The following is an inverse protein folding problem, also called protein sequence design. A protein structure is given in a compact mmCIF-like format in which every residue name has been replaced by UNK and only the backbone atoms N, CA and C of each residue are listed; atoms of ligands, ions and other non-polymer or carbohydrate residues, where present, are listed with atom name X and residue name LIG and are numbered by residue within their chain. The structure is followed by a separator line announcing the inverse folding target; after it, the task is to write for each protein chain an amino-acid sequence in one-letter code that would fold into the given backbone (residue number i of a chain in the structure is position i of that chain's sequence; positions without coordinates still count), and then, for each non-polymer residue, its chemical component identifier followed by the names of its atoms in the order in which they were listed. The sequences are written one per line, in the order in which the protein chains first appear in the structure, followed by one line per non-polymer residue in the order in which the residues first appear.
data_IF_739462469628
#
_entry.id   IF_739462469628
#
_cell.length_a   1.000
_cell.length_b   1.000
_cell.length_c   1.000
_cell.angle_alpha   90.00
_cell.angle_beta   90.00
_cell.angle_gamma   90.00
#
_symmetry.space_group_name_H-M   'P 1'
#
loop_
_entity.id
_entity.type
_entity.pdbx_description
1 polymer ?
#
# COMPACT_ATOMS: atom_id res chain seq x y z
N UNK A 1 -39.82 7.43 10.62
CA UNK A 1 -39.09 6.34 11.42
C UNK A 1 -37.64 6.79 11.34
N UNK A 2 -36.73 7.66 12.44
CA UNK A 2 -35.83 8.18 12.13
C UNK A 2 -34.57 7.19 13.05
N UNK A 3 -33.63 6.40 11.83
CA UNK A 3 -32.66 6.02 12.46
C UNK A 3 -31.10 6.79 12.83
N UNK A 4 -31.23 6.65 13.83
CA UNK A 4 -30.02 7.24 14.67
C UNK A 4 -28.74 6.43 14.37
N UNK A 5 -27.17 7.32 13.63
CA UNK A 5 -26.68 7.52 13.06
C UNK A 5 -25.56 7.49 14.87
N UNK A 6 -25.08 6.47 15.04
CA UNK A 6 -23.59 6.55 16.13
C UNK A 6 -22.60 6.64 15.27
N UNK A 7 -21.82 7.85 15.96
CA UNK A 7 -20.68 8.26 15.58
C UNK A 7 -19.41 7.67 15.95
N UNK A 8 -18.70 6.83 14.61
CA UNK A 8 -17.34 6.21 14.92
C UNK A 8 -16.27 7.38 15.35
N UNK A 9 -15.97 7.77 16.29
CA UNK A 9 -14.95 8.35 17.06
C UNK A 9 -14.34 7.67 18.22
N UNK A 10 -14.65 6.86 18.84
CA UNK A 10 -14.25 6.31 19.56
C UNK A 10 -12.78 5.29 19.71
N UNK A 11 -12.79 4.73 18.68
CA UNK A 11 -11.40 3.77 18.35
C UNK A 11 -10.02 4.39 18.53
N UNK A 12 -10.35 5.57 18.01
CA UNK A 12 -8.70 6.69 17.56
C UNK A 12 -8.18 7.01 19.24
N UNK A 13 -9.63 7.14 20.41
CA UNK A 13 -8.97 7.87 21.53
C UNK A 13 -8.12 7.72 22.55
N UNK A 14 -8.32 5.90 22.57
CA UNK A 14 -7.63 4.98 23.00
C UNK A 14 -5.97 4.77 23.26
N UNK A 15 -5.10 5.45 21.98
CA UNK A 15 -4.06 5.58 21.78
C UNK A 15 -3.15 6.80 22.06
N UNK A 16 -3.91 7.74 22.22
CA UNK A 16 -3.40 8.88 22.61
C UNK A 16 -3.50 9.59 23.91
N UNK A 17 -4.40 8.90 25.03
CA UNK A 17 -4.75 9.33 26.20
C UNK A 17 -3.67 8.27 27.46
N UNK A 18 -2.38 8.48 27.53
CA UNK A 18 -1.39 7.75 28.61
C UNK A 18 -0.82 8.70 29.29
N UNK A 19 -1.47 9.74 29.67
CA UNK A 19 -0.58 10.98 30.70
C UNK A 19 0.03 9.94 31.71
N UNK A 20 0.96 10.26 32.14
CA UNK A 20 1.52 9.97 32.93
C UNK A 20 2.07 11.25 33.74
N UNK A 21 0.80 11.24 35.58
CA UNK A 21 1.13 12.40 36.40
C UNK A 21 2.29 12.00 37.18
N UNK A 22 2.77 12.57 37.68
CA UNK A 22 4.16 12.26 38.76
C UNK A 22 4.26 11.96 40.02
N UNK A 23 5.05 11.90 41.18
CA UNK A 23 5.19 12.17 42.49
C UNK A 23 6.91 11.76 42.51
N UNK A 24 7.32 12.86 43.33
CA UNK A 24 8.96 12.89 44.04
C UNK A 24 8.98 11.82 45.07
N UNK A 25 10.05 11.62 45.18
CA UNK A 25 11.15 11.70 46.57
C UNK A 25 10.54 10.05 47.65
N UNK A 26 11.15 9.43 48.30
CA UNK A 26 11.71 8.95 49.30
C UNK A 26 11.57 7.56 49.65
N UNK A 27 13.32 7.16 49.94
CA UNK A 27 13.85 5.70 50.18
C UNK A 27 13.19 4.90 50.97
N UNK A 28 14.20 3.54 50.45
CA UNK A 28 14.26 2.22 51.89
C UNK A 28 13.76 1.36 51.50
N UNK A 29 14.19 -0.33 51.12
CA UNK A 29 14.83 -1.32 51.54
C UNK A 29 13.36 -2.32 50.93
N UNK A 30 14.14 -3.29 50.57
CA UNK A 30 13.86 -5.17 50.55
C UNK A 30 12.19 -5.15 50.86
N UNK A 31 12.32 -6.12 50.03
CA UNK A 31 11.13 -7.46 50.03
C UNK A 31 10.45 -7.70 48.69
N UNK A 32 10.49 -8.97 48.66
CA UNK A 32 10.08 -9.86 47.48
C UNK A 32 8.26 -9.38 47.72
N UNK A 33 7.75 -9.62 46.54
CA UNK A 33 6.23 -10.29 46.11
C UNK A 33 5.27 -9.19 45.15
N UNK A 34 5.26 -10.26 43.94
CA UNK A 34 3.99 -9.61 42.83
C UNK A 34 3.22 -9.28 42.73
N UNK A 35 2.32 -8.42 42.44
CA UNK A 35 1.47 -7.78 41.86
C UNK A 35 1.65 -6.75 40.57
N UNK A 36 1.35 -7.33 39.28
CA UNK A 36 1.21 -6.33 37.84
C UNK A 36 0.08 -5.11 38.05
N UNK A 37 0.51 -4.08 37.86
CA UNK A 37 -0.73 -3.40 38.31
C UNK A 37 -2.07 -3.52 37.03
N UNK A 38 -3.33 -3.55 37.42
CA UNK A 38 -4.26 -3.81 36.80
C UNK A 38 -4.69 -2.37 35.87
N UNK A 39 -4.23 -2.01 34.91
CA UNK A 39 -5.09 -1.20 34.00
C UNK A 39 -6.33 -1.23 33.89
N UNK A 40 -7.50 -0.34 34.07
CA UNK A 40 -8.70 -0.14 34.24
C UNK A 40 -8.92 1.02 33.05
N UNK A 41 -9.59 0.30 31.87
CA UNK A 41 -10.13 1.12 30.65
C UNK A 41 -11.16 1.95 30.83
N UNK A 42 -11.31 2.72 30.12
CA UNK A 42 -12.69 3.75 30.50
C UNK A 42 -13.72 2.69 29.51
N UNK A 43 -15.35 3.13 30.37
CA UNK A 43 -16.41 2.33 30.25
C UNK A 43 -16.70 2.55 28.88
N UNK A 44 -16.63 2.55 27.93
CA UNK A 44 -17.05 3.14 26.54
C UNK A 44 -16.56 2.40 25.05
N UNK A 45 -15.49 1.82 25.31
CA UNK A 45 -14.70 1.03 24.14
C UNK A 45 -15.55 -0.42 23.89
N UNK A 46 -15.80 -0.48 23.33
CA UNK A 46 -16.82 -2.19 22.46
C UNK A 46 -16.24 -3.16 22.79
N UNK A 47 -16.60 -4.32 23.14
CA UNK A 47 -16.03 -5.82 24.05
C UNK A 47 -14.87 -5.37 23.27
N UNK A 48 -13.79 -6.45 23.59
CA UNK A 48 -12.62 -6.95 23.19
C UNK A 48 -13.27 -7.78 22.11
N UNK A 49 -14.37 -8.85 22.60
CA UNK A 49 -14.79 -10.21 22.00
C UNK A 49 -15.32 -10.04 20.96
N UNK A 50 -15.84 -8.61 20.56
CA UNK A 50 -17.13 -8.03 19.43
C UNK A 50 -15.91 -7.47 18.01
N UNK A 51 -14.93 -6.87 18.74
CA UNK A 51 -13.88 -6.49 17.76
C UNK A 51 -12.82 -7.83 17.51
N UNK A 52 -12.93 -8.52 18.19
CA UNK A 52 -11.68 -10.08 17.65
C UNK A 52 -13.05 -10.86 16.64
N UNK A 53 -14.51 -10.88 17.01
CA UNK A 53 -15.23 -11.18 16.24
C UNK A 53 -15.70 -10.81 14.75
N UNK A 54 -15.89 -9.58 15.30
CA UNK A 54 -16.02 -8.85 13.55
C UNK A 54 -14.45 -8.80 12.65
N UNK A 55 -13.26 -8.89 13.16
CA UNK A 55 -11.95 -9.22 12.63
C UNK A 55 -12.31 -11.00 11.91
N UNK A 56 -12.63 -11.74 12.75
CA UNK A 56 -12.47 -13.06 12.63
C UNK A 56 -13.88 -13.72 11.47
N UNK A 57 -14.87 -12.77 11.56
CA UNK A 57 -15.32 -13.29 10.26
C UNK A 57 -15.73 -12.28 8.74
N UNK A 58 -14.74 -11.06 9.02
CA UNK A 58 -14.45 -10.99 8.16
C UNK A 58 -13.01 -11.88 7.37
N UNK A 59 -11.71 -12.39 7.89
CA UNK A 59 -11.18 -13.45 7.99
C UNK A 59 -12.01 -14.48 7.40
N UNK A 60 -13.12 -15.05 7.78
CA UNK A 60 -13.40 -16.01 7.29
C UNK A 60 -13.83 -16.09 5.77
N UNK A 61 -14.04 -14.78 5.79
CA UNK A 61 -15.01 -14.37 4.23
C UNK A 61 -13.24 -14.29 3.18
N UNK A 62 -12.26 -13.93 3.68
CA UNK A 62 -10.69 -13.99 2.86
C UNK A 62 -10.38 -15.19 2.70
N UNK A 63 -10.31 -16.76 3.95
CA UNK A 63 -10.30 -17.93 3.79
C UNK A 63 -10.74 -18.81 2.69
N UNK A 64 -12.09 -18.46 2.42
CA UNK A 64 -13.18 -19.02 2.01
C UNK A 64 -12.55 -18.90 0.19
N UNK A 65 -11.69 -18.00 -0.21
CA UNK A 65 -11.23 -17.96 -1.46
C UNK A 65 -10.14 -18.92 -1.37
N UNK A 66 -9.83 -19.97 -0.36
CA UNK A 66 -8.81 -20.82 -0.43
C UNK A 66 -8.89 -22.02 -1.91
N UNK A 67 -10.16 -22.16 -2.39
CA UNK A 67 -10.19 -23.02 -2.95
C UNK A 67 -11.11 -22.87 -4.53
N UNK A 68 -11.07 -21.19 -4.86
CA UNK A 68 -11.76 -21.13 -6.09
C UNK A 68 -10.98 -21.76 -7.31
N UNK A 69 -10.82 -22.61 -7.95
CA UNK A 69 -10.30 -23.54 -9.18
C UNK A 69 -10.58 -21.87 -10.44
N UNK A 70 -9.42 -20.83 -10.19
CA UNK A 70 -9.11 -19.97 -11.01
C UNK A 70 -8.61 -20.93 -12.36
N UNK A 71 -9.84 -20.99 -13.51
CA UNK A 71 -9.23 -21.13 -14.97
C UNK A 71 -8.21 -20.12 -15.21
N UNK A 72 -6.75 -20.00 -14.85
CA UNK A 72 -6.38 -19.06 -15.91
C UNK A 72 -5.53 -19.93 -16.49
N UNK A 73 -5.59 -19.59 -17.99
CA UNK A 73 -5.20 -20.14 -19.58
C UNK A 73 -4.05 -19.74 -19.54
N UNK A 74 -3.25 -21.08 -19.45
CA UNK A 74 -1.77 -20.94 -19.36
C UNK A 74 -1.32 -19.76 -20.41
N UNK A 75 -0.59 -19.00 -20.04
CA UNK A 75 0.56 -18.30 -20.55
C UNK A 75 -0.03 -16.05 -20.92
N UNK A 76 -0.74 -16.52 -19.72
CA UNK A 76 -1.42 -14.81 -20.52
C UNK A 76 -1.24 -13.83 -19.30
N UNK A 77 -0.46 -13.67 -18.40
CA UNK A 77 -0.27 -12.66 -17.42
C UNK A 77 0.69 -12.09 -17.11
N UNK A 78 1.13 -10.84 -17.66
CA UNK A 78 2.30 -10.18 -17.80
C UNK A 78 2.18 -9.17 -16.57
N UNK A 79 2.98 -9.13 -15.42
CA UNK A 79 2.67 -7.80 -14.50
C UNK A 79 4.11 -7.62 -14.43
N UNK A 80 3.73 -6.15 -13.45
CA UNK A 80 5.06 -5.22 -12.96
C UNK A 80 4.74 -5.07 -11.74
N UNK A 81 6.06 -5.73 -10.60
CA UNK A 81 5.71 -5.94 -9.28
C UNK A 81 6.75 -5.07 -8.73
N UNK A 82 6.63 -3.26 -7.95
CA UNK A 82 7.61 -3.04 -7.46
C UNK A 82 7.99 -2.66 -6.11
N UNK A 83 9.07 -3.64 -5.31
CA UNK A 83 9.65 -3.33 -4.21
C UNK A 83 10.24 -4.80 -3.58
N UNK A 84 10.84 -5.40 -3.15
CA UNK A 84 11.54 -6.58 -2.25
C UNK A 84 12.24 -6.50 -1.63
N UNK A 85 12.36 -6.85 -0.17
CA UNK A 85 13.38 -6.79 0.52
C UNK A 85 14.75 -7.55 0.43
N UNK A 86 15.98 -7.75 1.08
CA UNK A 86 16.89 -7.94 1.61
C UNK A 86 17.17 -9.43 0.89
N UNK A 87 17.64 -10.16 0.21
CA UNK A 87 17.91 -11.87 0.58
C UNK A 87 17.78 -12.43 1.51
N UNK A 88 17.16 -13.59 1.80
CA UNK A 88 16.17 -14.11 3.00
C UNK A 88 15.25 -13.19 3.39
N UNK A 89 15.02 -12.06 3.49
CA UNK A 89 13.87 -11.45 3.95
C UNK A 89 12.21 -12.08 3.34
N UNK A 90 11.42 -13.13 4.18
CA UNK A 90 10.67 -13.30 3.71
C UNK A 90 9.48 -12.32 3.78
N UNK A 91 9.35 -11.01 3.95
CA UNK A 91 9.14 -9.98 4.83
C UNK A 91 8.13 -8.78 4.01
N UNK A 92 7.68 -9.05 2.54
CA UNK A 92 7.31 -8.17 1.78
C UNK A 92 6.02 -8.74 1.01
N UNK A 93 4.57 -7.68 1.57
CA UNK A 93 3.63 -7.96 0.37
C UNK A 93 4.11 -8.33 -0.62
N UNK A 94 4.87 -7.51 -1.96
CA UNK A 94 5.01 -7.50 -3.12
C UNK A 94 5.64 -9.16 -3.36
N UNK A 95 6.77 -9.18 -2.58
CA UNK A 95 7.52 -10.32 -2.61
C UNK A 95 6.62 -11.60 -2.69
N UNK A 96 5.13 -11.49 -1.62
CA UNK A 96 4.19 -12.69 -1.78
C UNK A 96 2.99 -12.91 -2.52
N UNK A 97 2.72 -11.59 -3.22
CA UNK A 97 2.40 -11.38 -4.19
C UNK A 97 2.40 -11.88 -5.39
N UNK A 98 3.67 -11.34 -5.94
CA UNK A 98 4.89 -12.07 -6.71
C UNK A 98 5.19 -13.93 -7.07
N UNK A 99 4.65 -13.88 -6.29
CA UNK A 99 4.98 -15.73 -5.98
C UNK A 99 3.96 -16.33 -6.33
N UNK A 100 2.41 -15.70 -5.28
CA UNK A 100 1.42 -16.78 -5.44
C UNK A 100 0.89 -16.00 -7.38
N UNK A 101 1.49 -14.92 -7.75
CA UNK A 101 1.09 -15.07 -8.81
C UNK A 101 1.61 -15.96 -9.95
N UNK A 102 2.71 -16.28 -9.64
CA UNK A 102 4.16 -17.13 -10.49
C UNK A 102 3.66 -18.42 -10.26
N UNK A 103 3.03 -18.79 -9.03
CA UNK A 103 2.51 -20.37 -8.50
C UNK A 103 0.93 -20.48 -9.56
N UNK A 104 0.64 -19.27 -10.20
CA UNK A 104 -0.75 -19.12 -11.24
C UNK A 104 -0.29 -19.40 -12.38
N UNK A 105 1.19 -19.65 -12.80
CA UNK A 105 1.16 -19.48 -14.20
C UNK A 105 1.96 -18.29 -15.04
N UNK A 106 1.69 -17.06 -14.32
CA UNK A 106 1.70 -15.87 -14.82
C UNK A 106 3.46 -15.32 -14.89
N UNK A 107 3.44 -14.58 -15.48
CA UNK A 107 4.74 -13.88 -16.07
C UNK A 107 5.29 -12.87 -15.55
N UNK A 108 5.94 -12.90 -14.10
CA UNK A 108 5.71 -12.03 -13.55
C UNK A 108 7.32 -10.87 -13.72
N UNK A 109 7.18 -9.99 -13.76
CA UNK A 109 8.45 -8.86 -13.63
C UNK A 109 8.69 -8.27 -12.39
N UNK A 110 9.47 -8.25 -12.15
CA UNK A 110 9.84 -7.96 -10.20
C UNK A 110 10.83 -6.48 -10.71
N UNK A 111 9.89 -5.42 -10.45
CA UNK A 111 10.73 -4.33 -11.17
C UNK A 111 11.56 -3.58 -9.24
N UNK A 112 12.51 -3.28 -9.72
CA UNK A 112 13.49 -3.27 -8.49
C UNK A 112 14.51 -1.78 -8.69
N UNK A 113 14.57 -1.08 -7.32
CA UNK A 113 15.71 -0.14 -7.68
C UNK A 113 17.22 -0.66 -7.69
N UNK A 114 17.25 -1.61 -6.86
CA UNK A 114 18.53 -2.80 -6.37
C UNK A 114 18.97 -3.92 -7.21
N UNK A 115 19.61 -3.81 -8.58
CA UNK A 115 19.93 -4.69 -9.06
C UNK A 115 20.66 -5.87 -8.23
N UNK A 116 21.24 -6.08 -7.15
CA UNK A 116 21.52 -6.86 -6.46
C UNK A 116 20.38 -7.75 -5.48
N UNK A 117 19.45 -6.81 -5.23
CA UNK A 117 18.40 -7.26 -4.31
C UNK A 117 17.55 -7.61 -5.00
N UNK A 118 17.03 -7.09 -6.28
CA UNK A 118 16.18 -7.65 -7.36
C UNK A 118 16.48 -9.41 -8.02
N UNK A 119 17.77 -9.56 -7.86
CA UNK A 119 18.38 -10.89 -8.57
C UNK A 119 17.83 -11.75 -7.53
N UNK A 120 18.56 -11.64 -6.01
CA UNK A 120 18.11 -12.46 -4.76
C UNK A 120 16.47 -12.33 -4.86
N UNK A 121 15.93 -11.51 -4.77
CA UNK A 121 13.98 -12.05 -5.05
C UNK A 121 13.93 -12.45 -6.23
N UNK A 122 14.31 -12.42 -7.24
CA UNK A 122 13.75 -13.55 -8.74
C UNK A 122 14.43 -14.65 -8.52
N UNK A 123 15.87 -14.97 -7.70
CA UNK A 123 16.04 -16.47 -7.03
C UNK A 123 15.16 -17.30 -5.97
N UNK A 124 14.61 -15.96 -5.17
CA UNK A 124 13.53 -16.60 -4.19
C UNK A 124 12.10 -16.54 -4.69
N UNK A 125 12.05 -15.82 -5.67
CA UNK A 125 10.28 -16.27 -6.19
C UNK A 125 10.21 -17.21 -7.15
N UNK A 126 11.55 -17.95 -7.55
CA UNK A 126 11.45 -18.65 -8.75
C UNK A 126 11.69 -20.19 -7.89
N UNK A 127 12.15 -19.83 -6.53
CA UNK A 127 12.33 -20.87 -5.91
C UNK A 127 10.87 -21.51 -4.93
N UNK A 128 9.72 -20.59 -4.90
CA UNK A 128 8.83 -20.26 -3.83
C UNK A 128 7.90 -21.04 -4.65
N UNK A 129 7.65 -20.02 -6.27
CA UNK A 129 6.90 -20.85 -7.19
C UNK A 129 6.94 -21.55 -8.15
N UNK A 130 8.29 -22.32 -8.08
CA UNK A 130 8.62 -23.61 -9.31
C UNK A 130 8.45 -22.66 -10.66
N UNK A 131 8.13 -21.31 -10.81
CA UNK A 131 7.85 -20.88 -12.00
C UNK A 131 9.60 -20.61 -12.77
N UNK A 132 9.67 -20.68 -14.30
CA UNK A 132 10.78 -19.90 -14.92
C UNK A 132 10.04 -18.50 -15.74
N UNK A 133 8.74 -18.52 -15.18
CA UNK A 133 8.47 -17.11 -15.94
C UNK A 133 8.60 -15.77 -15.07
N UNK A 134 9.41 -15.36 -14.51
CA UNK A 134 9.88 -14.47 -13.53
C UNK A 134 11.00 -13.86 -14.10
N UNK A 135 10.92 -12.70 -14.13
CA UNK A 135 12.15 -11.88 -14.71
C UNK A 135 12.38 -10.61 -13.74
N UNK A 136 13.26 -10.25 -13.80
CA UNK A 136 13.96 -8.80 -13.14
C UNK A 136 14.17 -7.90 -14.28
N UNK A 137 13.59 -6.53 -13.73
CA UNK A 137 13.92 -5.13 -14.89
C UNK A 137 14.35 -4.26 -13.54
N UNK A 138 15.47 -3.34 -13.66
CA UNK A 138 15.54 -2.57 -12.86
C UNK A 138 14.66 -0.70 -13.09
N UNK A 139 14.08 -0.25 -11.33
CA UNK A 139 13.23 0.12 -11.86
C UNK A 139 13.08 1.29 -10.40
N UNK A 140 13.80 2.62 -10.59
CA UNK A 140 13.90 3.76 -9.50
C UNK A 140 12.81 4.57 -9.77
N UNK A 141 11.90 4.26 -8.66
CA UNK A 141 10.72 5.30 -8.37
C UNK A 141 11.15 6.72 -8.19
N UNK A 142 12.57 6.86 -7.75
CA UNK A 142 12.60 8.27 -7.30
C UNK A 142 13.63 8.84 -8.27
N UNK A 143 13.37 8.52 -9.46
CA UNK A 143 13.86 8.61 -10.89
C UNK A 143 13.04 8.81 -12.22
N UNK A 144 12.34 10.01 -12.31
CA UNK A 144 11.56 10.23 -13.99
C UNK A 144 12.11 9.49 -14.67
N UNK A 145 13.32 9.52 -15.35
CA UNK A 145 14.28 9.27 -16.25
C UNK A 145 14.50 7.60 -16.07
N UNK A 146 14.46 7.04 -14.84
CA UNK A 146 14.23 5.43 -15.03
C UNK A 146 13.48 4.87 -15.20
N UNK A 147 12.14 5.71 -14.76
CA UNK A 147 10.64 5.28 -14.93
C UNK A 147 10.94 5.38 -16.51
N UNK A 148 10.85 6.31 -17.24
CA UNK A 148 10.91 6.38 -18.61
C UNK A 148 11.71 4.76 -19.73
N UNK A 149 12.97 4.65 -18.84
CA UNK A 149 13.75 3.95 -19.24
C UNK A 149 13.37 2.26 -18.89
N UNK A 150 12.69 2.27 -17.76
CA UNK A 150 11.79 0.92 -17.03
C UNK A 150 10.91 0.63 -18.70
N UNK A 151 10.04 1.44 -19.09
CA UNK A 151 8.91 1.69 -19.65
C UNK A 151 9.00 1.26 -20.59
N UNK A 152 10.18 2.23 -21.58
CA UNK A 152 10.47 2.05 -22.36
C UNK A 152 11.23 0.46 -23.04
N UNK A 153 11.86 -0.04 -21.87
CA UNK A 153 12.35 -1.69 -22.13
C UNK A 153 11.24 -2.40 -21.94
N UNK A 154 10.23 -2.19 -20.92
CA UNK A 154 9.10 -3.17 -21.39
C UNK A 154 8.40 -2.91 -22.68
N UNK A 155 8.26 -1.79 -23.03
CA UNK A 155 7.61 -2.26 -24.05
C UNK A 155 7.87 -2.91 -25.14
N UNK A 156 9.35 -2.36 -25.34
CA UNK A 156 10.13 -3.46 -26.61
C UNK A 156 10.08 -4.91 -26.41
N UNK A 157 10.01 -5.51 -25.01
CA UNK A 157 10.41 -6.54 -24.23
C UNK A 157 9.42 -7.53 -24.31
N UNK A 158 8.46 -6.91 -23.71
CA UNK A 158 7.30 -7.69 -23.64
C UNK A 158 5.58 -7.18 -24.36
N UNK A 159 5.16 -7.80 -25.18
CA UNK A 159 4.31 -8.00 -25.82
C UNK A 159 3.01 -7.79 -24.99
N UNK A 160 2.88 -8.06 -24.07
CA UNK A 160 1.28 -8.09 -23.28
C UNK A 160 1.40 -7.34 -21.60
N UNK A 161 0.40 -6.78 -21.30
CA UNK A 161 0.38 -6.15 -19.85
C UNK A 161 -1.16 -6.34 -19.54
N UNK A 162 -1.28 -7.41 -18.55
CA UNK A 162 -2.56 -7.36 -18.02
C UNK A 162 -2.62 -6.82 -16.74
N UNK A 163 -1.73 -7.20 -15.81
CA UNK A 163 -2.03 -6.14 -14.12
C UNK A 163 -0.84 -5.42 -14.19
N UNK A 164 -1.19 -4.27 -13.75
CA UNK A 164 -0.08 -3.36 -13.25
C UNK A 164 -0.07 -3.46 -11.60
N UNK A 165 0.79 -3.85 -10.78
CA UNK A 165 0.54 -3.41 -9.54
C UNK A 165 1.53 -2.15 -8.94
N UNK A 166 0.79 -1.11 -8.52
CA UNK A 166 1.71 -0.33 -8.04
C UNK A 166 2.07 -0.62 -6.79
N UNK A 167 3.00 -1.22 -6.23
CA UNK A 167 3.01 -1.41 -4.63
C UNK A 167 4.57 -1.24 -4.14
N UNK A 168 4.96 -0.63 -4.53
CA UNK A 168 5.89 0.13 -3.72
C UNK A 168 5.92 1.58 -3.12
N UNK A 169 6.58 1.57 -1.89
CA UNK A 169 5.97 3.11 -1.57
C UNK A 169 6.93 2.83 -0.01
N UNK A 170 7.77 3.98 0.37
CA UNK A 170 8.53 4.16 1.52
C UNK A 170 8.38 5.34 2.17
N UNK A 171 8.77 5.74 3.58
CA UNK A 171 8.73 6.37 4.46
C UNK A 171 10.14 6.94 4.87
N UNK A 172 10.01 8.18 3.73
CA UNK A 172 11.82 8.41 3.98
C UNK A 172 11.45 9.88 3.77
N UNK A 173 12.55 10.66 4.13
CA UNK A 173 12.44 12.14 4.03
C UNK A 173 13.69 12.46 2.83
N UNK A 174 14.14 13.60 2.26
CA UNK A 174 14.95 14.00 1.51
C UNK A 174 14.40 14.51 -0.04
N UNK A 175 15.16 14.55 -0.98
CA UNK A 175 14.21 14.79 -2.41
C UNK A 175 14.28 13.65 -3.87
N UNK A 176 14.18 13.47 -4.36
CA UNK A 176 13.91 12.38 -5.52
C UNK A 176 14.99 13.27 -6.40
N UNK A 177 15.43 12.11 -7.73
CA UNK A 177 16.48 13.38 -8.48
C UNK A 177 15.98 14.02 -9.19
N UNK A 178 14.52 14.21 -9.84
CA UNK A 178 13.91 15.21 -10.13
C UNK A 178 13.69 16.61 -9.36
N UNK A 179 14.20 16.13 -7.85
CA UNK A 179 14.07 17.18 -6.68
C UNK A 179 12.25 17.48 -6.40
N UNK A 180 11.85 16.32 -6.32
CA UNK A 180 10.51 16.22 -5.39
C UNK A 180 10.58 15.76 -4.39
N UNK A 181 9.69 15.74 -3.27
CA UNK A 181 9.88 15.41 -1.45
C UNK A 181 9.79 13.21 -1.88
N UNK A 182 10.39 12.90 -1.14
CA UNK A 182 11.23 11.54 -1.33
C UNK A 182 9.80 11.12 -1.61
N UNK A 183 9.53 11.04 -0.30
CA UNK A 183 7.89 9.99 0.09
C UNK A 183 6.69 10.12 -0.90
N UNK A 184 6.57 11.70 -1.52
CA UNK A 184 5.23 12.06 -2.84
C UNK A 184 6.13 11.33 -4.11
N UNK A 185 7.23 11.67 -4.55
CA UNK A 185 7.94 11.35 -5.71
C UNK A 185 7.76 9.77 -6.11
N UNK A 186 8.36 9.06 -4.74
CA UNK A 186 8.07 7.45 -5.14
C UNK A 186 6.91 6.89 -4.91
N UNK A 187 6.29 7.48 -4.31
CA UNK A 187 4.82 6.67 -3.73
C UNK A 187 3.77 7.72 -4.56
N UNK A 188 3.55 8.20 -5.32
CA UNK A 188 2.94 8.48 -6.09
C UNK A 188 3.41 9.26 -7.30
N UNK A 189 4.16 9.83 -7.48
CA UNK A 189 4.54 10.45 -8.73
C UNK A 189 5.05 9.60 -9.36
N UNK A 190 6.22 8.40 -9.08
CA UNK A 190 6.71 7.73 -9.78
C UNK A 190 5.75 6.31 -10.60
N UNK A 191 4.97 6.05 -9.88
CA UNK A 191 3.81 5.25 -10.59
C UNK A 191 2.90 6.03 -11.44
N UNK A 192 2.69 7.03 -10.70
CA UNK A 192 1.81 8.21 -12.18
C UNK A 192 2.19 8.20 -13.23
N UNK A 193 3.43 8.52 -13.53
CA UNK A 193 3.96 8.33 -14.74
C UNK A 193 4.37 6.86 -15.46
N UNK A 194 4.69 5.83 -14.66
CA UNK A 194 4.89 4.11 -14.82
C UNK A 194 3.17 3.88 -15.53
N UNK A 195 2.34 4.44 -14.41
CA UNK A 195 0.88 3.94 -15.13
C UNK A 195 0.68 4.43 -16.79
N UNK A 196 0.97 5.82 -16.85
CA UNK A 196 0.44 6.61 -17.99
C UNK A 196 1.14 6.00 -18.90
N UNK A 197 2.61 5.76 -18.99
CA UNK A 197 3.35 5.31 -20.18
C UNK A 197 3.27 4.13 -20.50
N UNK A 198 2.65 3.13 -19.58
CA UNK A 198 2.07 1.78 -19.92
C UNK A 198 0.80 1.44 -20.27
N UNK A 199 0.17 2.75 -20.17
CA UNK A 199 -1.70 2.89 -20.19
C UNK A 199 -1.85 2.14 -21.94
N UNK A 200 -1.71 2.96 -23.26
CA UNK A 200 -1.65 2.00 -24.02
C UNK A 200 -1.52 0.66 -23.99
N UNK A 201 -0.45 -0.11 -23.74
CA UNK A 201 -0.26 -1.16 -23.92
C UNK A 201 -1.46 -2.52 -22.95
N UNK A 202 -1.77 -1.57 -21.88
CA UNK A 202 -2.81 -1.96 -20.98
C UNK A 202 -4.37 -1.74 -21.60
N UNK A 203 -4.36 -1.07 -22.18
CA UNK A 203 -6.05 -1.19 -23.21
C UNK A 203 -5.90 -2.05 -24.26
N UNK A 204 -4.44 -1.73 -25.38
CA UNK A 204 -4.46 -2.98 -26.00
C UNK A 204 -4.47 -4.50 -25.77
N UNK A 205 -4.25 -4.83 -24.49
CA UNK A 205 -4.06 -6.23 -24.02
C UNK A 205 -5.59 -6.62 -23.22
N UNK A 206 -6.52 -5.24 -23.00
CA UNK A 206 -7.83 -5.46 -22.17
C UNK A 206 -8.98 -6.75 -22.35
N UNK A 207 -9.15 -7.64 -21.62
CA UNK A 207 -9.02 -6.83 -19.67
C UNK A 207 -8.09 -7.57 -19.11
N UNK A 208 -7.77 -5.59 -18.78
CA UNK A 208 -6.50 -5.51 -17.72
C UNK A 208 -6.28 -4.82 -16.74
N UNK A 209 -6.02 -4.46 -15.58
CA UNK A 209 -5.94 -4.14 -14.49
C UNK A 209 -4.64 -3.59 -13.93
N UNK A 210 -5.06 -2.20 -13.40
CA UNK A 210 -4.20 -1.33 -12.27
C UNK A 210 -4.64 -1.49 -10.87
N UNK A 211 -3.79 -1.95 -9.70
CA UNK A 211 -3.67 -1.50 -8.69
C UNK A 211 -2.21 -1.02 -7.83
N UNK A 212 -3.41 -0.25 -7.17
CA UNK A 212 -2.68 1.03 -6.14
C UNK A 212 -2.53 0.55 -4.66
N UNK A 213 -1.31 0.30 -4.48
CA UNK A 213 -1.34 0.22 -2.56
C UNK A 213 -1.31 1.24 -2.00
N UNK A 214 -2.88 1.43 -1.76
CA UNK A 214 -2.69 2.70 -0.26
C UNK A 214 -2.07 2.50 1.36
N UNK A 215 -2.39 2.79 1.83
CA UNK A 215 -2.84 2.36 3.46
C UNK A 215 -4.10 2.74 4.14
N UNK A 216 -4.69 2.16 5.27
CA UNK A 216 -5.53 3.30 5.99
C UNK A 216 -5.11 4.42 6.50
N UNK A 217 -3.38 4.83 6.06
CA UNK A 217 -3.22 6.49 6.86
C UNK A 217 -4.44 7.20 5.53
N UNK A 218 -4.52 7.06 4.87
CA UNK A 218 -5.02 7.46 3.96
C UNK A 218 -6.37 8.66 3.97
N UNK A 219 -6.78 8.20 5.05
CA UNK A 219 -8.01 8.71 6.01
C UNK A 219 -7.33 10.12 6.79
N UNK A 220 -6.34 10.05 7.37
CA UNK A 220 -5.48 11.36 7.80
C UNK A 220 -5.15 12.32 6.59
N UNK A 221 -4.64 11.62 5.55
CA UNK A 221 -4.11 12.94 4.64
C UNK A 221 -4.90 13.81 4.11
N UNK A 222 -4.22 14.88 3.53
CA UNK A 222 -4.79 16.15 3.18
C UNK A 222 -3.56 16.25 1.86
N UNK A 223 -4.17 16.67 0.82
CA UNK A 223 -2.96 17.37 -0.72
C UNK A 223 -3.19 19.13 -0.32
N UNK A 224 -1.99 19.15 -0.30
CA UNK A 224 -1.72 20.71 -0.02
C UNK A 224 -0.89 20.98 -1.20
N UNK A 225 -1.84 21.72 -2.11
CA UNK A 225 -1.08 21.97 -3.31
C UNK A 225 -0.36 23.17 -3.57
N UNK A 226 -0.55 24.39 -2.35
CA UNK A 226 0.47 25.41 -1.95
C UNK A 226 1.77 24.73 -2.38
N UNK A 227 1.71 23.80 -1.25
CA UNK A 227 3.13 23.65 -0.79
C UNK A 227 3.71 22.72 -2.37
N UNK A 228 3.10 21.66 -2.81
CA UNK A 228 3.33 20.58 -3.94
C UNK A 228 3.90 22.10 -4.81
N UNK A 229 3.01 23.27 -5.57
CA UNK A 229 3.43 24.05 -6.12
C UNK A 229 4.91 24.72 -6.08
N UNK A 230 5.24 25.32 -4.66
CA UNK A 230 6.12 26.05 -4.26
C UNK A 230 7.31 25.32 -4.03
N UNK A 231 7.24 23.98 -3.30
CA UNK A 231 8.14 23.81 -2.07
C UNK A 231 8.09 22.00 -3.33
N UNK A 232 7.62 21.31 -4.26
CA UNK A 232 7.87 19.84 -4.90
C UNK A 232 7.05 19.11 -3.66
N UNK A 233 6.85 19.40 -2.70
CA UNK A 233 6.52 18.60 -1.68
C UNK A 233 5.16 18.37 -0.90
N UNK A 234 4.50 17.12 -0.19
CA UNK A 234 3.10 17.44 -0.40
C UNK A 234 2.87 17.92 1.34
N UNK A 235 4.49 18.54 2.26
CA UNK A 235 4.32 19.26 3.59
C UNK A 235 5.86 19.69 3.65
N UNK A 236 5.95 20.60 3.81
CA UNK A 236 7.47 21.30 4.94
C UNK A 236 7.11 21.06 6.35
N UNK A 237 8.42 20.28 6.54
CA UNK A 237 8.47 19.61 7.84
C UNK A 237 9.95 18.62 8.13
N UNK A 238 10.39 18.64 8.84
CA UNK A 238 11.45 16.85 8.91
C UNK A 238 11.06 16.23 9.90
N UNK A 239 10.43 16.80 10.91
CA UNK A 239 9.78 15.75 12.84
C UNK A 239 9.24 14.50 12.09
N UNK A 240 9.53 13.80 12.66
CA UNK A 240 8.10 12.20 12.66
C UNK A 240 7.26 12.32 12.41
N UNK A 241 6.65 13.63 13.25
CA UNK A 241 5.13 13.90 12.78
C UNK A 241 4.68 13.92 12.14
N UNK A 242 5.84 14.87 11.08
CA UNK A 242 5.71 15.47 9.72
C UNK A 242 6.03 14.43 8.66
N UNK A 243 7.04 13.14 9.06
CA UNK A 243 6.87 12.65 7.95
C UNK A 243 5.66 11.68 7.99
N UNK A 244 4.73 11.21 8.93
CA UNK A 244 3.59 10.45 8.97
C UNK A 244 2.65 11.24 8.05
N UNK A 245 2.38 12.43 8.46
CA UNK A 245 1.70 13.40 7.75
C UNK A 245 1.96 13.13 6.43
N UNK A 246 3.05 13.56 5.97
CA UNK A 246 3.44 12.86 4.51
C UNK A 246 3.24 11.93 3.55
N UNK A 247 3.42 10.70 4.64
CA UNK A 247 3.17 9.67 4.48
C UNK A 247 1.55 9.42 4.10
N UNK A 248 1.01 9.56 5.06
CA UNK A 248 -0.43 9.99 5.04
C UNK A 248 -1.32 10.44 4.00
N UNK A 249 -1.05 11.89 3.24
CA UNK A 249 -0.50 12.33 2.30
C UNK A 249 -0.68 12.17 0.95
N UNK A 250 0.29 11.13 1.43
CA UNK A 250 1.30 10.38 -0.27
C UNK A 250 0.27 8.95 -0.51
N UNK A 251 -0.67 8.23 0.53
CA UNK A 251 -0.99 7.32 0.33
C UNK A 251 -3.49 7.60 -0.05
N UNK A 252 -2.93 8.97 0.46
CA UNK A 252 -4.25 9.42 -0.55
C UNK A 252 -4.61 9.71 -1.76
N UNK A 253 -3.10 10.56 -2.09
CA UNK A 253 -2.80 10.76 -3.99
C UNK A 253 -2.90 10.06 -4.28
N UNK A 254 -2.83 8.24 -3.67
CA UNK A 254 -2.91 7.05 -4.44
C UNK A 254 -4.21 6.65 -4.37
N UNK A 255 -5.47 7.14 -4.04
CA UNK A 255 -6.35 7.02 -3.82
C UNK A 255 -7.16 7.57 -4.58
N UNK A 256 -7.05 8.77 -4.66
CA UNK A 256 -7.42 9.89 -5.75
C UNK A 256 -6.99 10.02 -7.16
N UNK A 257 -5.96 9.37 -7.01
CA UNK A 257 -5.30 8.84 -8.77
C UNK A 257 -6.38 7.93 -9.29
N UNK A 258 -6.52 6.56 -8.50
CA UNK A 258 -7.40 5.58 -8.44
C UNK A 258 -8.50 6.04 -9.03
N UNK A 259 -9.59 7.03 -8.26
CA UNK A 259 -10.68 7.57 -8.61
C UNK A 259 -10.59 8.13 -9.74
N UNK A 260 -9.59 9.07 -10.12
CA UNK A 260 -9.83 9.64 -11.68
C UNK A 260 -9.47 8.85 -12.62
N UNK A 261 -7.97 8.07 -12.39
CA UNK A 261 -7.90 7.15 -13.38
C UNK A 261 -9.47 5.82 -14.31
N UNK A 262 -9.64 5.79 -12.88
CA UNK A 262 -11.00 4.58 -13.11
C UNK A 262 -11.95 5.94 -14.12
N UNK A 263 -12.26 7.39 -14.28
CA UNK A 263 -13.36 8.03 -15.01
C UNK A 263 -12.73 8.35 -16.46
N UNK A 264 -11.20 8.43 -16.38
CA UNK A 264 -10.23 8.54 -17.55
C UNK A 264 -10.86 7.34 -18.31
N UNK A 265 -10.89 5.93 -17.82
CA UNK A 265 -10.52 4.42 -18.09
C UNK A 265 -12.30 4.44 -18.61
N UNK A 266 -13.00 5.14 -18.72
CA UNK A 266 -14.57 5.03 -19.15
C UNK A 266 -14.69 4.69 -20.45
N UNK A 267 -14.83 2.88 -21.15
CA UNK A 267 -15.03 2.75 -21.99
C UNK A 267 -14.16 2.05 -22.81
N UNK A 268 -13.17 2.02 -21.77
CA UNK A 268 -12.01 1.23 -22.01
C UNK A 268 -12.27 -0.48 -21.14
N UNK A 269 -11.41 -1.35 -21.78
CA UNK A 269 -11.41 -2.46 -20.50
C UNK A 269 -10.25 -2.16 -19.43
N UNK A 270 -9.76 -1.51 -19.84
CA UNK A 270 -8.99 -1.69 -18.34
C UNK A 270 -9.61 -1.16 -16.80
N UNK A 271 -9.71 -1.79 -15.89
CA UNK A 271 -10.35 -1.82 -14.83
C UNK A 271 -8.94 -0.91 -13.11
N UNK A 272 -9.29 -0.55 -12.65
CA UNK A 272 -8.43 -0.31 -11.66
C UNK A 272 -8.76 -0.17 -10.25
N UNK A 273 -8.06 -0.44 -9.01
CA UNK A 273 -8.44 -0.20 -7.68
C UNK A 273 -7.62 0.07 -7.04
N UNK A 274 -7.95 0.87 -5.65
CA UNK A 274 -6.86 1.13 -4.43
C UNK A 274 -6.86 0.25 -3.96
N UNK A 275 -6.12 -0.27 -2.81
CA UNK A 275 -6.22 -1.17 -1.62
C UNK A 275 -5.67 -0.68 -0.66
N UNK A 276 -6.30 -1.23 0.87
CA UNK A 276 -5.05 -1.37 2.10
C UNK A 276 -4.67 -2.66 2.48
N UNK A 277 -3.76 -3.13 2.76
CA UNK A 277 -3.26 -4.39 2.50
C UNK A 277 -3.39 -4.97 4.10
N UNK A 278 -3.94 -4.00 4.63
CA UNK A 278 -3.95 -4.18 6.43
C UNK A 278 -2.80 -3.72 7.29
N UNK A 279 -2.73 -4.05 8.36
CA UNK A 279 -1.41 -3.90 9.20
C UNK A 279 -0.42 -4.92 9.04
N UNK A 280 0.30 -4.69 8.34
CA UNK A 280 1.02 -5.99 7.46
C UNK A 280 3.15 -5.88 8.49
N UNK A 281 3.10 -6.75 8.95
CA UNK A 281 4.56 -6.95 9.57
C UNK A 281 5.68 -6.48 8.13
N UNK A 282 5.90 -5.15 7.62
CA UNK A 282 6.89 -4.37 6.37
C UNK A 282 8.04 -3.96 6.76
N UNK A 283 8.83 -3.74 6.03
CA UNK A 283 10.40 -2.78 6.88
C UNK A 283 9.91 -1.56 6.01
N UNK A 284 8.92 -1.11 6.15
CA UNK A 284 8.61 0.73 6.23
C UNK A 284 9.00 1.15 7.67
N UNK A 285 9.15 0.89 8.55
CA UNK A 285 9.25 1.63 9.24
C UNK A 285 10.73 1.17 9.88
N UNK A 286 11.99 0.55 8.72
CA UNK A 286 13.19 0.49 8.70
C UNK A 286 14.29 1.98 9.24
N UNK A 287 13.91 2.69 8.63
CA UNK A 287 14.30 3.88 9.29
C UNK A 287 14.21 5.08 10.84
N UNK A 288 13.06 4.31 10.92
CA UNK A 288 12.72 4.96 12.41
C UNK A 288 13.56 4.75 13.46
N UNK A 289 13.66 5.56 14.93
CA UNK A 289 14.71 5.10 15.91
C UNK A 289 14.16 3.72 16.11
N UNK A 290 15.30 3.02 16.49
CA UNK A 290 15.96 1.69 17.38
C UNK A 290 14.80 1.09 18.30
N UNK A 291 14.04 2.58 19.55
CA UNK A 291 13.25 2.35 20.44
C UNK A 291 11.97 2.41 19.77
N UNK A 292 11.95 3.19 18.91
CA UNK A 292 10.43 3.11 17.83
C UNK A 292 10.14 1.77 17.26
N UNK A 293 11.04 1.15 16.65
CA UNK A 293 11.13 0.02 15.82
C UNK A 293 10.60 -1.40 17.13
N UNK A 294 11.19 -1.02 18.70
CA UNK A 294 11.06 -2.10 19.61
C UNK A 294 10.09 -1.70 19.95
N UNK A 295 9.28 -0.79 20.31
CA UNK A 295 7.97 -0.59 20.89
C UNK A 295 6.98 -0.38 19.98
N UNK A 296 7.43 0.11 19.15
CA UNK A 296 6.10 -0.43 17.63
C UNK A 296 6.05 -2.31 17.36
N UNK A 297 7.17 -2.73 17.22
CA UNK A 297 7.76 -4.35 16.80
C UNK A 297 7.10 -5.07 18.04
N UNK A 298 7.11 -4.66 19.35
CA UNK A 298 6.49 -5.31 20.57
C UNK A 298 4.92 -5.12 20.47
N UNK A 299 4.27 -3.56 20.81
CA UNK A 299 2.90 -3.35 21.09
C UNK A 299 1.70 -4.11 19.80
N UNK A 300 2.64 -3.91 18.50
CA UNK A 300 1.75 -4.59 17.61
C UNK A 300 1.76 -6.06 17.18
N UNK A 301 2.57 -6.39 17.90
CA UNK A 301 2.94 -7.95 17.18
C UNK A 301 1.78 -8.81 16.64
N UNK A 302 0.58 -8.97 17.92
CA UNK A 302 -0.55 -9.71 17.80
C UNK A 302 -1.62 -8.75 16.90
N UNK A 303 -1.69 -7.96 16.03
CA UNK A 303 -2.21 -7.18 15.05
C UNK A 303 -1.89 -7.22 13.68
N UNK A 304 -0.38 -7.88 13.76
CA UNK A 304 0.19 -7.58 12.37
C UNK A 304 -0.14 -8.65 11.66
N UNK A 305 -0.42 -8.37 10.40
CA UNK A 305 -1.00 -9.97 9.27
C UNK A 305 0.55 -10.33 8.85
N UNK A 306 0.43 -11.68 8.29
CA UNK A 306 1.74 -12.35 7.79
C UNK A 306 1.42 -11.31 6.49
N UNK A 307 2.70 -11.39 5.53
CA UNK A 307 2.90 -11.52 4.02
C UNK A 307 1.86 -11.93 3.34
N UNK A 308 1.52 -13.37 3.10
CA UNK A 308 0.61 -13.85 2.66
C UNK A 308 -1.00 -13.19 2.91
N UNK A 309 -1.06 -12.88 4.58
CA UNK A 309 -2.58 -11.99 4.49
C UNK A 309 -2.60 -10.82 3.86
N UNK A 310 -1.70 -9.95 3.86
CA UNK A 310 -1.33 -8.28 3.65
C UNK A 310 -1.28 -8.81 1.99
N UNK A 311 -0.72 -9.73 1.22
CA UNK A 311 -1.29 -9.61 -0.05
C UNK A 311 -2.70 -10.24 -0.76
N UNK A 312 -3.34 -10.75 0.11
CA UNK A 312 -4.61 -11.00 -0.06
C UNK A 312 -5.92 -10.21 -1.09
N UNK A 313 -5.67 -9.06 -0.51
CA UNK A 313 -6.73 -7.63 -0.82
C UNK A 313 -6.03 -7.58 -2.31
N UNK A 314 -4.66 -7.43 -2.71
CA UNK A 314 -4.03 -7.31 -3.55
C UNK A 314 -4.53 -8.36 -4.82
N UNK A 315 -4.13 -9.71 -4.13
CA UNK A 315 -4.54 -10.35 -5.10
C UNK A 315 -6.01 -10.46 -5.42
N UNK A 316 -6.74 -10.13 -4.57
CA UNK A 316 -8.56 -10.13 -4.92
C UNK A 316 -8.50 -9.15 -6.07
N UNK A 317 -7.63 -7.64 -5.55
CA UNK A 317 -7.64 -6.82 -6.80
C UNK A 317 -7.28 -6.99 -8.38
N UNK A 318 -6.44 -7.80 -8.01
CA UNK A 318 -5.74 -8.40 -9.87
C UNK A 318 -6.47 -9.47 -10.16
N UNK A 319 -7.12 -10.49 -9.54
CA UNK A 319 -7.19 -11.59 -9.92
C UNK A 319 -9.21 -11.89 -10.08
N UNK A 320 -9.40 -10.98 -9.22
CA UNK A 320 -11.23 -11.90 -8.60
C UNK A 320 -12.11 -10.88 -9.95
N UNK A 321 -12.58 -12.00 -10.78
CA UNK A 321 -13.74 -11.72 -11.50
C UNK A 321 -15.25 -10.98 -11.47
N UNK A 322 -15.57 -9.88 -11.77
CA UNK A 322 -16.97 -9.64 -11.24
C UNK A 322 -16.96 -8.62 -10.85
N UNK A 323 -15.80 -8.16 -10.18
CA UNK A 323 -15.46 -6.59 -9.74
C UNK A 323 -15.03 -5.17 -11.18
N UNK A 324 -15.26 -5.84 -11.63
CA UNK A 324 -14.88 -4.69 -13.01
C UNK A 324 -16.21 -3.74 -13.03
N UNK A 325 -17.03 -3.79 -12.39
CA UNK A 325 -17.88 -2.65 -12.11
C UNK A 325 -17.76 -1.96 -10.61
N UNK A 326 -16.72 -2.43 -9.90
CA UNK A 326 -15.80 -1.68 -8.81
C UNK A 326 -14.78 -0.84 -8.91
N UNK A 327 -14.17 -0.63 -10.57
CA UNK A 327 -13.41 0.07 -11.11
C UNK A 327 -13.13 1.98 -10.65
N UNK A 328 -12.62 1.84 -9.49
CA UNK A 328 -11.96 3.43 -9.24
C UNK A 328 -12.57 3.31 -7.53
N UNK A 329 -13.07 1.91 -7.01
CA UNK A 329 -12.91 1.74 -5.50
C UNK A 329 -12.09 1.18 -4.83
N UNK A 330 -11.86 1.70 -3.42
CA UNK A 330 -11.14 1.27 -2.48
C UNK A 330 -11.71 -0.15 -1.54
N UNK A 331 -10.36 -1.03 -1.51
CA UNK A 331 -11.01 -2.45 -1.10
C UNK A 331 -9.72 -2.39 0.66
N UNK A 332 -10.52 -2.91 1.02
CA UNK A 332 -9.75 -3.45 2.35
C UNK A 332 -10.52 -4.90 2.42
N UNK A 333 -9.36 -5.93 3.13
CA UNK A 333 -9.88 -7.05 3.39
C UNK A 333 -10.81 -7.85 2.36
N UNK A 334 -10.66 -7.55 0.82
CA UNK A 334 -10.97 -8.02 0.00
C UNK A 334 -12.48 -7.79 -0.32
N UNK A 335 -13.14 -6.62 0.25
CA UNK A 335 -14.29 -5.86 0.13
C UNK A 335 -14.11 -4.59 -0.22
N UNK A 336 -14.75 -3.94 -1.09
CA UNK A 336 -15.02 -2.36 -1.30
C UNK A 336 -15.48 -2.15 -0.28
N UNK A 337 -14.78 -0.46 0.34
CA UNK A 337 -15.14 0.00 1.13
C UNK A 337 -15.23 1.34 0.90
N UNK A 338 -16.21 1.72 2.11
CA UNK A 338 -16.21 3.27 1.54
C UNK A 338 -14.98 4.55 1.66
N UNK A 339 -14.88 5.62 1.34
CA UNK A 339 -13.40 6.07 1.42
C UNK A 339 -14.35 7.72 2.08
N UNK A 340 -13.65 8.24 3.11
CA UNK A 340 -14.41 9.47 3.20
C UNK A 340 -14.32 10.74 1.70
N UNK A 341 -15.36 11.45 2.35
CA UNK A 341 -15.69 12.42 0.68
C UNK A 341 -14.28 13.23 0.44
N UNK A 342 -12.76 13.59 1.02
CA UNK A 342 -11.93 13.87 0.37
C UNK A 342 -11.03 12.79 -0.52
N UNK A 343 -11.81 11.72 0.10
CA UNK A 343 -10.68 10.48 -1.10
C UNK A 343 -11.37 10.95 -2.38
N UNK A 344 -12.75 10.79 -2.43
CA UNK A 344 -13.23 11.13 -4.42
C UNK A 344 -13.92 11.98 -4.61
N UNK A 345 -13.00 13.11 -4.13
CA UNK A 345 -13.46 14.84 -4.31
C UNK A 345 -13.36 14.45 -5.95
N UNK A 346 -13.91 15.01 -6.76
CA UNK A 346 -13.85 15.60 -7.83
C UNK A 346 -12.68 16.33 -8.60
N UNK A 347 -13.04 17.63 -7.77
CA UNK A 347 -12.43 18.47 -7.92
C UNK A 347 -10.71 18.35 -7.61
N UNK A 348 -10.38 17.72 -6.19
CA UNK A 348 -9.29 17.59 -5.60
C UNK A 348 -8.37 16.31 -6.60
N UNK A 349 -8.88 15.52 -6.92
CA UNK A 349 -8.71 14.68 -7.85
C UNK A 349 -8.10 14.51 -9.10
N UNK A 350 -8.82 15.61 -9.88
CA UNK A 350 -8.65 16.59 -10.75
C UNK A 350 -7.31 17.38 -10.87
N UNK A 351 -7.44 18.23 -9.88
CA UNK A 351 -6.57 18.77 -9.83
C UNK A 351 -4.85 18.25 -9.39
N UNK A 352 -5.04 17.13 -8.35
CA UNK A 352 -4.13 15.95 -8.26
C UNK A 352 -3.39 15.43 -9.96
N UNK A 353 -4.38 15.27 -10.60
CA UNK A 353 -4.02 14.98 -11.68
C UNK A 353 -3.18 15.42 -12.90
N UNK A 354 -3.61 16.69 -12.60
CA UNK A 354 -3.13 18.36 -13.83
C UNK A 354 -1.70 18.38 -13.42
N UNK A 355 -1.54 18.37 -11.92
CA UNK A 355 -0.19 18.70 -10.99
C UNK A 355 0.83 17.63 -11.55
N UNK A 356 0.22 16.64 -11.22
CA UNK A 356 1.43 14.89 -11.68
C UNK A 356 1.33 15.16 -12.82
N UNK A 357 0.70 15.57 -14.04
CA UNK A 357 1.16 15.40 -15.51
C UNK A 357 2.06 16.57 -15.79
N UNK A 358 1.78 17.67 -15.60
CA UNK A 358 3.03 19.24 -15.15
C UNK A 358 4.40 18.35 -14.70
N UNK A 359 4.17 18.01 -13.63
CA UNK A 359 5.23 17.19 -12.51
C UNK A 359 6.23 16.39 -13.32
N UNK A 360 5.37 15.79 -14.32
CA UNK A 360 5.72 14.00 -15.36
C UNK A 360 6.35 14.82 -16.53
N UNK A 361 5.69 15.65 -17.01
CA UNK A 361 6.13 16.32 -18.44
C UNK A 361 5.17 15.17 -19.24
N UNK A 362 4.17 15.26 -18.95
CA UNK A 362 3.25 14.26 -19.88
C UNK A 362 2.10 15.21 -20.92
#
# INVERSE_FOLDING_TARGET
MQVKVQPIQEEAVCASSVQLQGSNNVLHSAGAGTRRPRLRFPSGCGNRKELQEQHKAAWENCDSYRWVKFLLCSDDVRLVFDRFPPAGSNTGIGKTTAIELAKRGARVILACRSKQRGEAALQDVKRESGSNQVVFMQLDLASLKSVRSFAENFLKTEPRLDILVNNAGLFNFGRTEDGFGMTFGVNHLGHFLLTNLLLDRLKECGPSRVVNVSSGAHNWGRVDFDCLNTHKTLRTGTSFVDGQRVYADSKLCNVLFTYELAKRLKGTKVTCYSLHPGVVRTDIIRNASPTFQLVALNGLRFFMKTPLQGSQTTLHCALHEGIEHLSGRHFSNCTARDVLAKAKDPVTAKKLWEISERFCDL
#
